data_IF_438113434582
#
_entry.id   IF_438113434582
#
_cell.length_a   1.000
_cell.length_b   1.000
_cell.length_c   1.000
_cell.angle_alpha   90.00
_cell.angle_beta   90.00
_cell.angle_gamma   90.00
#
_symmetry.space_group_name_H-M   'P 1'
#
loop_
_entity.id
_entity.type
_entity.pdbx_description
1 polymer ?
#
# COMPACT_ATOMS: atom_id res chain seq x y z
N UNK A 1 -5.10 1.55 12.36
CA UNK A 1 -6.51 1.23 12.88
C UNK A 1 -7.30 1.61 12.25
N UNK A 2 -8.88 1.72 11.78
CA UNK A 2 -9.61 1.98 11.03
C UNK A 2 -10.10 3.90 10.83
N UNK A 3 -9.81 4.19 12.57
CA UNK A 3 -9.74 5.21 12.47
C UNK A 3 -11.10 6.32 13.05
N UNK A 4 -12.21 5.80 12.69
CA UNK A 4 -13.28 6.31 13.27
C UNK A 4 -13.58 5.95 14.84
N UNK A 5 -13.19 4.64 15.67
CA UNK A 5 -13.26 4.56 16.87
C UNK A 5 -12.40 4.73 17.78
N UNK A 6 -11.99 5.02 18.27
CA UNK A 6 -10.55 4.80 19.28
C UNK A 6 -10.86 5.35 20.50
N UNK A 7 -10.65 5.35 21.85
CA UNK A 7 -9.80 5.95 22.66
C UNK A 7 -7.97 6.51 22.61
N UNK A 8 -7.80 7.42 22.98
CA UNK A 8 -6.84 8.04 23.40
C UNK A 8 -6.90 9.01 24.98
N UNK A 9 -5.71 9.04 25.07
CA UNK A 9 -5.35 10.11 26.70
C UNK A 9 -5.73 11.58 25.87
N UNK A 10 -6.02 12.48 26.59
CA UNK A 10 -6.51 13.73 25.84
C UNK A 10 -4.69 14.05 25.68
N UNK A 11 -3.99 14.54 26.81
CA UNK A 11 -2.93 15.23 26.86
C UNK A 11 -1.82 14.20 26.07
N UNK A 12 -1.69 13.04 25.70
CA UNK A 12 -0.81 12.35 24.71
C UNK A 12 -1.59 12.51 23.58
N UNK A 13 -2.78 12.93 22.87
CA UNK A 13 -3.84 13.34 21.49
C UNK A 13 -2.81 14.48 21.11
N UNK A 14 -2.94 15.71 22.19
CA UNK A 14 -2.07 16.97 21.77
C UNK A 14 -0.43 16.97 21.63
N UNK A 15 0.23 16.32 22.53
CA UNK A 15 1.79 16.18 22.81
C UNK A 15 1.89 15.42 21.33
N UNK A 16 1.78 14.52 20.71
CA UNK A 16 1.48 13.80 19.92
C UNK A 16 1.27 14.61 18.47
N UNK A 17 0.52 15.77 18.55
CA UNK A 17 0.32 16.60 17.34
C UNK A 17 -1.14 16.47 16.60
N UNK A 18 -1.92 15.62 17.30
CA UNK A 18 -3.49 15.92 17.34
C UNK A 18 -3.54 15.66 15.74
N UNK A 19 -4.65 16.04 15.09
CA UNK A 19 -4.62 15.81 13.85
C UNK A 19 -3.81 16.76 13.15
N UNK A 20 -3.76 16.04 11.17
CA UNK A 20 -3.11 17.05 10.14
C UNK A 20 -4.21 17.75 9.80
N UNK A 21 -4.26 19.47 10.39
CA UNK A 21 -5.22 20.54 10.36
C UNK A 21 -5.10 20.94 8.30
N UNK A 22 -4.03 20.40 8.28
CA UNK A 22 -4.21 20.77 6.58
C UNK A 22 -4.89 19.37 5.41
N UNK A 23 -5.44 18.72 6.09
CA UNK A 23 -6.23 16.95 5.52
C UNK A 23 -8.09 17.93 5.46
N UNK A 24 -8.88 17.52 4.64
CA UNK A 24 -9.57 18.46 3.92
C UNK A 24 -10.88 17.04 4.34
N UNK A 25 -12.04 16.98 4.36
CA UNK A 25 -13.18 16.19 4.48
C UNK A 25 -13.08 15.13 5.14
N UNK A 26 -12.11 13.71 3.75
CA UNK A 26 -12.21 12.79 4.58
C UNK A 26 -11.09 11.59 4.07
N UNK A 27 -10.42 11.07 4.82
CA UNK A 27 -9.74 9.83 4.20
C UNK A 27 -8.44 10.13 4.80
N UNK A 28 -7.40 9.23 5.03
CA UNK A 28 -5.61 9.16 4.90
C UNK A 28 -5.67 9.09 6.38
N UNK A 29 -6.30 10.26 7.29
CA UNK A 29 -6.07 10.40 8.29
C UNK A 29 -5.96 9.55 9.71
N UNK A 30 -6.59 8.34 9.29
CA UNK A 30 -6.31 6.86 9.97
C UNK A 30 -4.95 6.44 9.90
N UNK A 31 -4.56 6.33 8.86
CA UNK A 31 -3.45 6.10 8.56
C UNK A 31 -1.96 6.49 9.03
N UNK A 32 -2.04 8.51 8.65
CA UNK A 32 -1.64 9.34 9.56
C UNK A 32 -1.19 9.39 10.78
N UNK A 33 -2.54 9.11 11.59
CA UNK A 33 -2.29 8.62 12.80
C UNK A 33 -2.09 7.86 13.33
N UNK A 34 -1.91 6.79 12.36
CA UNK A 34 -1.25 5.29 12.83
C UNK A 34 0.31 5.07 12.94
N UNK A 35 0.97 5.74 11.22
CA UNK A 35 2.04 5.74 11.47
C UNK A 35 2.87 6.69 12.69
N UNK A 36 2.27 7.81 12.87
CA UNK A 36 2.52 9.12 14.12
C UNK A 36 2.89 7.93 15.23
N UNK A 37 1.47 7.25 15.66
CA UNK A 37 1.61 6.65 17.05
C UNK A 37 2.84 5.50 17.13
N UNK A 38 3.18 4.57 16.04
CA UNK A 38 3.93 3.42 16.41
C UNK A 38 5.20 4.28 15.91
N UNK A 39 5.31 5.23 15.18
CA UNK A 39 7.01 5.29 14.89
C UNK A 39 7.34 6.51 16.27
N UNK A 40 6.89 7.02 16.84
CA UNK A 40 6.85 8.69 17.60
C UNK A 40 6.90 7.90 18.91
N UNK A 41 6.85 6.48 19.27
CA UNK A 41 6.75 5.86 20.95
C UNK A 41 5.58 5.04 21.57
N UNK A 42 4.39 5.47 20.49
CA UNK A 42 3.31 4.88 20.90
C UNK A 42 2.81 3.50 20.79
N UNK A 43 1.53 2.80 20.99
CA UNK A 43 1.16 1.54 20.69
C UNK A 43 -0.07 1.97 20.02
N UNK A 44 -0.96 1.24 18.76
CA UNK A 44 -2.18 0.81 18.51
C UNK A 44 -2.51 -0.56 18.81
N UNK A 45 -3.84 -0.61 20.06
CA UNK A 45 -4.06 -2.14 20.39
C UNK A 45 -5.76 -2.12 19.83
N UNK A 46 -6.20 -2.98 19.76
CA UNK A 46 -7.70 -3.52 19.65
C UNK A 46 -8.02 -4.53 20.91
N UNK A 47 -9.28 -3.76 21.54
CA UNK A 47 -9.37 -4.40 22.56
C UNK A 47 -10.78 -5.17 22.87
N UNK A 48 -10.44 -6.70 22.52
CA UNK A 48 -11.32 -7.73 22.14
C UNK A 48 -12.89 -7.54 22.93
N UNK A 49 -12.32 -7.26 24.42
CA UNK A 49 -13.33 -7.00 25.38
C UNK A 49 -14.62 -5.81 25.34
N UNK A 50 -14.59 -4.64 24.11
CA UNK A 50 -14.86 -3.62 23.79
C UNK A 50 -15.63 -3.43 22.46
N UNK A 51 -16.64 -3.88 22.29
CA UNK A 51 -17.35 -3.54 21.19
C UNK A 51 -18.23 -2.58 20.94
N UNK A 52 -17.96 -2.09 19.53
CA UNK A 52 -19.03 -1.04 19.63
C UNK A 52 -19.65 -1.58 17.52
N UNK A 53 -20.67 -1.72 17.18
CA UNK A 53 -21.48 -1.35 15.94
C UNK A 53 -21.18 -0.57 14.84
N UNK A 54 -20.65 -0.53 14.15
CA UNK A 54 -20.40 0.08 12.80
C UNK A 54 -21.36 -0.35 11.79
N UNK A 55 -22.05 0.91 10.93
CA UNK A 55 -22.85 0.39 10.25
C UNK A 55 -21.90 0.32 8.88
N UNK A 56 -21.43 -0.65 8.19
CA UNK A 56 -20.59 -0.36 6.84
C UNK A 56 -21.51 -0.04 5.80
N UNK A 57 -20.93 0.94 4.81
CA UNK A 57 -21.98 1.48 4.03
C UNK A 57 -21.05 1.23 2.99
N UNK A 58 -21.63 1.33 1.38
CA UNK A 58 -20.67 1.10 0.25
C UNK A 58 -20.85 2.54 -0.88
N UNK A 59 -21.06 3.04 -0.26
CA UNK A 59 -21.23 4.25 -0.90
C UNK A 59 -20.83 5.73 0.11
N UNK A 60 -20.28 7.17 0.09
CA UNK A 60 -20.50 7.71 0.57
C UNK A 60 -21.53 9.20 0.53
N UNK A 61 -22.50 9.07 1.58
CA UNK A 61 -23.31 9.91 1.82
C UNK A 61 -23.55 11.54 1.64
N UNK A 62 -22.17 11.86 1.28
CA UNK A 62 -22.21 13.33 1.22
C UNK A 62 -21.17 13.53 -0.40
N UNK A 63 -21.26 14.69 -0.34
CA UNK A 63 -20.68 15.33 -1.74
C UNK A 63 -19.39 16.35 -1.26
N UNK A 64 -18.58 15.42 -2.52
CA UNK A 64 -17.34 16.37 -2.07
C UNK A 64 -16.99 17.76 -2.90
N UNK A 65 -16.73 18.95 -2.08
CA UNK A 65 -17.29 19.84 -3.34
C UNK A 65 -16.07 19.91 -4.29
N UNK A 66 -16.43 20.51 -5.61
CA UNK A 66 -15.60 20.81 -6.67
C UNK A 66 -14.87 19.37 -7.07
N UNK A 67 -15.68 18.39 -6.56
CA UNK A 67 -15.04 16.87 -7.18
C UNK A 67 -13.09 16.21 -6.42
N UNK A 68 -13.15 16.99 -5.85
CA UNK A 68 -11.61 17.13 -5.43
C UNK A 68 -11.81 15.81 -4.68
N UNK A 69 -9.89 15.04 -5.34
CA UNK A 69 -9.80 13.62 -4.73
C UNK A 69 -9.50 14.37 -3.22
N UNK A 70 -9.97 14.50 -2.18
CA UNK A 70 -9.53 14.74 -0.55
C UNK A 70 -9.08 13.38 0.06
N UNK A 71 -9.42 12.53 -0.04
CA UNK A 71 -8.45 10.83 0.27
C UNK A 71 -7.49 10.86 -0.63
N UNK A 72 -7.22 11.03 -1.37
CA UNK A 72 -6.21 11.15 -2.31
C UNK A 72 -4.87 12.09 -1.91
N UNK A 73 -5.42 13.18 -1.57
CA UNK A 73 -4.40 14.33 -1.61
C UNK A 73 -4.17 14.50 0.31
N UNK A 74 -4.90 14.11 1.17
CA UNK A 74 -5.04 13.77 2.59
C UNK A 74 -3.73 12.85 2.36
N UNK A 75 -4.07 11.78 2.00
CA UNK A 75 -3.34 10.21 1.48
C UNK A 75 -1.68 10.89 1.32
N UNK A 76 -1.73 11.77 0.17
CA UNK A 76 -0.42 12.43 -0.05
C UNK A 76 0.43 12.88 0.93
N UNK A 77 -0.20 13.43 1.84
CA UNK A 77 -0.18 14.32 2.81
C UNK A 77 0.61 13.55 3.61
N UNK A 78 0.19 12.15 3.93
CA UNK A 78 0.40 11.28 4.63
C UNK A 78 1.70 10.95 4.78
N UNK A 79 1.94 10.51 3.27
CA UNK A 79 2.93 9.79 2.22
C UNK A 79 4.34 10.27 2.05
N UNK A 80 4.03 11.53 2.01
CA UNK A 80 4.86 12.64 2.16
C UNK A 80 5.87 13.04 3.80
N UNK A 81 4.93 12.79 4.92
CA UNK A 81 5.84 13.19 5.95
C UNK A 81 6.09 11.64 6.88
N UNK A 82 5.26 10.07 6.34
CA UNK A 82 5.33 9.47 7.16
C UNK A 82 6.51 8.16 6.06
N UNK A 83 6.23 8.43 5.07
CA UNK A 83 7.25 6.75 4.38
C UNK A 83 8.11 6.86 3.85
N UNK A 84 9.00 7.90 4.13
CA UNK A 84 10.63 8.27 3.93
C UNK A 84 10.56 7.28 2.15
N UNK A 85 11.34 7.04 1.63
CA UNK A 85 11.69 6.24 0.35
C UNK A 85 10.34 5.28 -0.20
N UNK A 86 9.60 5.33 0.68
CA UNK A 86 8.20 3.52 0.76
C UNK A 86 7.57 4.69 -0.34
N UNK A 87 7.35 5.87 0.03
CA UNK A 87 6.74 6.80 -0.69
C UNK A 87 6.24 6.29 -2.39
N UNK A 88 7.34 5.81 -2.82
CA UNK A 88 7.03 5.55 -4.51
C UNK A 88 6.76 4.22 -4.81
N UNK A 89 6.19 3.70 -4.41
CA UNK A 89 5.09 2.39 -3.87
C UNK A 89 3.78 2.78 -4.05
N UNK A 90 3.56 4.02 -3.53
CA UNK A 90 2.33 4.96 -3.50
C UNK A 90 1.81 5.40 -4.85
N UNK A 91 3.24 6.45 -5.16
CA UNK A 91 3.02 6.39 -6.40
C UNK A 91 3.14 5.83 -7.44
N UNK A 92 3.43 4.63 -7.64
CA UNK A 92 3.54 3.52 -8.32
C UNK A 92 2.00 2.87 -8.36
N UNK A 93 0.75 3.15 -7.61
CA UNK A 93 -0.31 2.98 -7.16
C UNK A 93 -1.57 4.16 -7.73
N UNK A 94 -0.77 5.37 -7.32
CA UNK A 94 -1.50 6.73 -7.92
C UNK A 94 -0.64 7.66 -8.31
N UNK A 95 -0.26 6.90 -9.95
CA UNK A 95 0.92 8.33 -10.15
C UNK A 95 0.23 9.54 -10.72
N UNK A 96 -1.29 9.78 -10.73
CA UNK A 96 -1.90 10.77 -11.01
C UNK A 96 -1.65 11.97 -9.98
N UNK A 97 -1.36 11.23 -8.79
CA UNK A 97 -1.48 12.27 -7.40
C UNK A 97 0.31 12.87 -7.39
N UNK A 98 1.13 12.44 -8.02
CA UNK A 98 2.68 12.94 -8.04
C UNK A 98 3.23 14.13 -7.78
N UNK A 99 1.85 14.82 -9.04
CA UNK A 99 2.79 16.60 -9.05
C UNK A 99 0.95 17.15 -8.11
N UNK A 100 0.29 16.70 -7.90
CA UNK A 100 -0.88 17.32 -7.54
C UNK A 100 -0.45 18.46 -6.03
N UNK A 101 -1.12 19.13 -6.11
CA UNK A 101 -0.89 20.51 -4.90
C UNK A 101 -1.96 19.69 -3.39
N UNK A 102 -0.52 19.49 -2.40
CA UNK A 102 -1.20 18.93 -1.33
C UNK A 102 -1.17 20.19 0.16
N UNK A 103 -0.77 21.49 -0.51
CA UNK A 103 -0.25 22.09 0.59
C UNK A 103 0.71 22.04 1.64
N UNK A 104 1.18 22.89 2.24
CA UNK A 104 2.12 22.75 3.47
C UNK A 104 2.39 21.38 4.34
N UNK A 105 3.42 20.82 5.08
CA UNK A 105 3.68 19.90 5.34
C UNK A 105 4.52 20.24 6.35
N UNK A 106 5.34 21.56 6.49
CA UNK A 106 6.65 21.93 7.66
C UNK A 106 6.04 21.46 8.93
N UNK A 107 4.58 22.18 9.40
CA UNK A 107 4.75 21.59 10.55
C UNK A 107 4.64 20.07 11.09
N UNK A 108 4.11 19.58 10.40
CA UNK A 108 4.09 18.04 10.39
C UNK A 108 5.92 17.18 10.40
N UNK A 109 6.26 17.97 9.33
CA UNK A 109 7.64 17.32 9.00
C UNK A 109 8.42 17.77 10.75
N UNK A 110 8.39 18.98 11.05
CA UNK A 110 9.02 19.64 12.94
C UNK A 110 8.62 19.14 13.66
N UNK A 111 7.20 18.37 13.73
CA UNK A 111 6.29 17.71 14.67
C UNK A 111 7.24 16.33 14.48
N UNK A 112 7.50 15.77 13.49
CA UNK A 112 8.10 14.44 13.22
C UNK A 112 9.70 14.11 14.03
N UNK A 113 10.08 15.68 13.25
CA UNK A 113 11.62 15.80 14.27
C UNK A 113 12.10 15.95 15.94
N UNK A 114 10.91 16.44 15.75
CA UNK A 114 10.76 16.95 17.42
C UNK A 114 10.25 15.89 18.13
N UNK A 115 9.14 14.89 18.16
CA UNK A 115 9.47 13.78 18.71
C UNK A 115 9.75 12.47 18.69
N UNK A 116 11.31 12.80 17.92
CA UNK A 116 12.06 11.94 17.52
C UNK A 116 11.51 10.76 16.96
N UNK A 117 11.02 10.59 15.93
CA UNK A 117 10.13 9.49 15.55
C UNK A 117 11.01 8.89 14.52
N UNK A 118 10.75 7.58 14.56
CA UNK A 118 11.66 5.97 13.75
C UNK A 118 11.65 6.54 12.01
N UNK A 119 12.05 5.93 11.06
CA UNK A 119 11.48 5.54 10.50
C UNK A 119 10.86 4.83 9.50
N UNK A 120 10.47 4.84 8.20
CA UNK A 120 9.29 4.27 7.97
C UNK A 120 9.86 2.81 7.78
N UNK A 121 10.97 2.06 7.60
CA UNK A 121 11.88 1.46 7.40
C UNK A 121 11.46 0.57 8.73
N UNK A 122 11.84 1.12 9.82
CA UNK A 122 11.44 0.86 11.05
C UNK A 122 10.41 0.26 11.44
N UNK A 123 9.32 0.88 11.18
CA UNK A 123 7.74 0.13 11.14
C UNK A 123 7.24 -0.66 10.36
N UNK A 124 7.94 -1.14 9.17
CA UNK A 124 8.01 -2.35 8.47
C UNK A 124 8.68 -3.10 8.93
N UNK A 125 9.73 -3.16 9.56
CA UNK A 125 11.10 -4.21 9.96
C UNK A 125 10.17 -4.68 11.21
N UNK A 126 9.89 -3.89 12.15
CA UNK A 126 9.02 -4.11 13.85
C UNK A 126 8.01 -4.22 14.10
N UNK A 127 7.14 -3.43 13.60
CA UNK A 127 5.62 -3.32 13.36
C UNK A 127 4.67 -4.07 12.39
N UNK A 128 5.05 -3.73 11.47
CA UNK A 128 4.36 -4.67 10.00
C UNK A 128 5.24 -5.63 9.60
N UNK A 129 6.15 -6.54 9.97
CA UNK A 129 7.16 -7.49 9.28
C UNK A 129 6.60 -8.30 7.99
N UNK A 130 5.08 -8.75 8.23
CA UNK A 130 4.44 -9.49 7.44
C UNK A 130 4.45 -8.86 6.15
N UNK A 131 4.55 -7.52 5.72
CA UNK A 131 3.99 -7.09 4.57
C UNK A 131 4.99 -6.94 3.76
N UNK A 132 4.81 -7.17 2.54
CA UNK A 132 5.62 -7.72 1.66
C UNK A 132 6.05 -6.17 1.24
N UNK A 133 7.21 -6.19 0.78
CA UNK A 133 8.14 -5.25 0.11
C UNK A 133 8.77 -5.76 -1.12
N UNK A 134 8.14 -5.32 -2.59
CA UNK A 134 8.74 -5.38 -3.69
C UNK A 134 10.24 -6.19 -4.21
N UNK A 135 11.22 -4.92 -3.35
CA UNK A 135 12.39 -4.89 -3.35
C UNK A 135 13.20 -5.62 -2.05
N UNK A 136 12.53 -6.31 -1.50
CA UNK A 136 13.24 -6.72 -0.16
C UNK A 136 13.05 -7.96 -0.28
N UNK A 137 14.50 -8.79 0.23
CA UNK A 137 14.69 -10.46 -0.27
C UNK A 137 14.29 -11.21 -1.64
N UNK A 138 15.00 -10.51 -2.53
CA UNK A 138 14.51 -10.83 -3.68
C UNK A 138 15.66 -10.67 -4.69
N UNK A 139 16.23 -11.98 -5.60
CA UNK A 139 16.73 -11.60 -6.73
C UNK A 139 16.29 -10.56 -7.78
N UNK A 140 15.44 -10.19 -7.97
CA UNK A 140 15.28 -9.02 -8.78
C UNK A 140 13.62 -8.53 -8.47
N UNK A 141 13.13 -7.30 -9.36
CA UNK A 141 12.22 -6.85 -9.51
C UNK A 141 12.00 -5.90 -10.27
N UNK A 142 10.92 -5.27 -10.57
CA UNK A 142 10.30 -4.56 -11.84
C UNK A 142 9.49 -5.09 -12.76
N UNK A 143 10.11 -4.45 -14.45
CA UNK A 143 9.14 -5.21 -15.02
C UNK A 143 9.38 -6.57 -15.82
N UNK A 144 8.96 -7.30 -15.83
CA UNK A 144 9.43 -8.85 -16.76
C UNK A 144 8.82 -8.67 -18.42
N UNK A 145 9.89 -8.00 -19.22
CA UNK A 145 9.87 -8.24 -20.52
C UNK A 145 10.23 -9.20 -20.92
N UNK A 146 9.38 -9.43 -21.95
CA UNK A 146 9.64 -10.84 -23.18
C UNK A 146 10.98 -10.08 -23.99
N UNK A 147 11.83 -10.42 -24.65
CA UNK A 147 12.87 -9.65 -25.28
C UNK A 147 12.52 -10.20 -26.43
N UNK A 148 11.30 -11.07 -27.19
CA UNK A 148 11.34 -11.48 -28.88
C UNK A 148 10.21 -10.65 -28.91
N UNK A 149 9.02 -10.53 -28.18
CA UNK A 149 8.00 -9.88 -28.43
C UNK A 149 7.93 -8.22 -27.85
N UNK A 150 8.71 -8.11 -27.16
CA UNK A 150 8.62 -6.57 -26.31
C UNK A 150 7.62 -6.36 -25.30
N UNK A 151 6.57 -7.14 -25.27
CA UNK A 151 5.59 -7.34 -24.24
C UNK A 151 5.97 -7.38 -22.72
N UNK A 152 5.51 -6.97 -21.54
CA UNK A 152 5.54 -6.88 -20.33
C UNK A 152 4.85 -8.34 -19.49
N UNK A 153 4.89 -9.24 -18.77
CA UNK A 153 4.03 -9.49 -17.41
C UNK A 153 3.27 -8.74 -17.08
N UNK A 154 2.01 -8.54 -17.00
CA UNK A 154 0.63 -7.43 -16.89
C UNK A 154 -0.05 -8.32 -15.99
N UNK A 155 -0.40 -7.71 -14.67
CA UNK A 155 -2.19 -8.36 -14.20
C UNK A 155 -3.44 -8.04 -14.93
N UNK A 156 -3.40 -6.64 -16.18
CA UNK A 156 -4.41 -6.65 -16.60
C UNK A 156 -5.42 -6.01 -15.77
N UNK A 157 -5.05 -5.52 -14.35
CA UNK A 157 -6.18 -4.41 -13.81
C UNK A 157 -6.76 -5.30 -13.38
N UNK A 158 -6.79 -6.88 -13.14
CA UNK A 158 -7.42 -7.61 -12.76
C UNK A 158 -7.71 -7.89 -11.05
N UNK A 159 -8.46 -8.34 -10.44
CA UNK A 159 -9.03 -7.74 -9.20
C UNK A 159 -7.62 -8.81 -8.26
N UNK A 160 -6.70 -8.35 -7.79
CA UNK A 160 -6.05 -9.49 -6.75
C UNK A 160 -6.25 -9.92 -5.69
N UNK A 161 -7.73 -9.60 -5.23
CA UNK A 161 -8.35 -10.70 -4.19
C UNK A 161 -8.95 -12.30 -4.96
N UNK A 162 -9.22 -12.39 -6.34
CA UNK A 162 -9.29 -13.53 -7.13
C UNK A 162 -8.26 -14.28 -7.69
N UNK A 163 -8.47 -15.17 -7.89
CA UNK A 163 -7.81 -16.32 -8.62
C UNK A 163 -7.50 -16.08 -10.37
N UNK A 164 -7.36 -14.90 -10.67
CA UNK A 164 -7.20 -14.58 -11.94
C UNK A 164 -5.78 -15.26 -12.86
N UNK A 165 -5.88 -14.87 -14.00
CA UNK A 165 -4.68 -15.60 -14.88
C UNK A 165 -4.32 -14.19 -15.02
N UNK A 166 -2.49 -14.71 -15.26
CA UNK A 166 -1.83 -13.38 -15.62
C UNK A 166 -1.92 -13.14 -16.84
N UNK A 167 -1.26 -11.64 -17.26
CA UNK A 167 -1.61 -11.41 -19.07
C UNK A 167 -0.15 -10.77 -19.43
N UNK A 168 0.27 -10.38 -20.70
CA UNK A 168 1.16 -9.92 -20.78
C UNK A 168 0.36 -8.42 -21.92
N UNK A 169 1.02 -7.35 -21.51
CA UNK A 169 1.06 -6.10 -21.95
C UNK A 169 2.12 -5.08 -22.71
N UNK A 170 1.46 -4.49 -23.57
CA UNK A 170 2.65 -2.97 -23.99
C UNK A 170 3.35 -2.45 -22.65
N UNK A 171 4.75 -2.75 -22.49
CA UNK A 171 5.90 -2.32 -21.70
C UNK A 171 6.11 -1.08 -21.35
N UNK A 172 4.90 -0.61 -20.19
CA UNK A 172 5.07 0.94 -20.06
C UNK A 172 6.37 1.51 -19.18
N UNK A 173 7.14 2.25 -20.30
CA UNK A 173 8.53 2.55 -20.25
C UNK A 173 8.53 4.21 -20.19
N UNK A 174 7.46 4.80 -20.57
CA UNK A 174 7.42 6.30 -20.86
C UNK A 174 7.27 7.28 -19.45
N UNK A 175 6.62 6.32 -18.60
CA UNK A 175 5.62 6.77 -17.12
C UNK A 175 6.19 6.63 -15.61
N UNK A 176 7.24 5.74 -15.72
CA UNK A 176 7.73 5.09 -14.96
C UNK A 176 7.06 3.60 -14.55
N UNK A 177 7.60 3.10 -13.53
CA UNK A 177 7.50 1.70 -13.28
C UNK A 177 5.80 1.64 -12.84
N UNK A 178 4.72 0.82 -13.51
CA UNK A 178 3.31 1.03 -13.14
C UNK A 178 3.29 -0.44 -12.45
N UNK A 179 2.08 -0.46 -11.38
CA UNK A 179 2.25 -1.53 -10.25
C UNK A 179 1.32 -2.42 -10.96
N UNK A 180 0.85 -2.89 -11.86
CA UNK A 180 0.45 -3.70 -12.33
C UNK A 180 1.29 -4.49 -13.33
N UNK A 181 2.15 -3.92 -13.67
CA UNK A 181 3.16 -4.82 -14.22
C UNK A 181 4.68 -4.90 -13.43
N UNK A 182 4.48 -4.16 -12.19
CA UNK A 182 5.32 -4.64 -11.23
C UNK A 182 5.52 -6.13 -10.38
N UNK A 183 6.69 -6.64 -10.58
CA UNK A 183 6.90 -8.55 -9.96
C UNK A 183 8.27 -8.40 -9.38
N UNK A 184 8.09 -9.45 -8.50
CA UNK A 184 9.89 -9.46 -7.62
C UNK A 184 9.65 -10.97 -8.25
N UNK A 185 10.99 -11.12 -8.08
CA UNK A 185 11.30 -12.77 -8.25
C UNK A 185 12.14 -13.19 -7.04
N UNK A 186 11.51 -13.88 -5.93
CA UNK A 186 11.64 -14.17 -4.81
C UNK A 186 12.92 -15.23 -4.93
N UNK A 187 13.22 -14.78 -3.65
CA UNK A 187 14.92 -16.18 -3.37
C UNK A 187 14.41 -17.07 -3.06
N UNK A 188 12.69 -17.43 -3.10
CA UNK A 188 12.43 -18.87 -3.25
C UNK A 188 12.29 -19.39 -4.43
N UNK A 189 12.15 -18.49 -5.55
CA UNK A 189 11.85 -18.63 -7.09
C UNK A 189 10.78 -18.22 -7.28
N UNK A 190 10.35 -17.97 -6.56
CA UNK A 190 8.23 -17.58 -7.67
C UNK A 190 8.64 -16.17 -7.54
N UNK A 191 7.53 -15.56 -9.04
CA UNK A 191 6.83 -15.06 -9.67
C UNK A 191 6.00 -13.90 -8.43
N UNK A 192 6.24 -13.01 -7.63
CA UNK A 192 5.25 -12.67 -6.60
C UNK A 192 4.36 -11.25 -7.14
N UNK A 193 3.47 -11.02 -6.80
CA UNK A 193 3.29 -9.82 -6.05
C UNK A 193 1.99 -9.32 -4.94
N UNK A 194 2.44 -8.58 -4.25
CA UNK A 194 2.13 -8.38 -2.87
C UNK A 194 1.49 -10.00 -2.15
N UNK A 195 0.70 -10.29 -2.21
CA UNK A 195 0.35 -12.06 -1.18
C UNK A 195 -0.18 -12.81 -2.28
N UNK A 196 0.18 -12.59 -3.84
CA UNK A 196 0.29 -13.31 -4.24
C UNK A 196 1.07 -14.24 -5.48
N UNK A 197 1.22 -15.11 -5.92
CA UNK A 197 2.23 -15.73 -6.30
C UNK A 197 1.55 -16.23 -7.65
N UNK A 198 2.74 -16.64 -8.76
CA UNK A 198 2.64 -17.07 -9.94
C UNK A 198 2.27 -18.63 -10.22
N UNK A 199 1.11 -19.16 -10.10
CA UNK A 199 0.89 -20.46 -9.91
C UNK A 199 0.84 -21.20 -11.58
N UNK A 200 1.12 -22.52 -11.82
CA UNK A 200 0.75 -23.35 -12.62
C UNK A 200 -0.22 -23.68 -12.61
N UNK A 201 -1.28 -24.06 -13.14
CA UNK A 201 -2.96 -24.78 -13.06
C UNK A 201 -2.91 -26.14 -13.49
N UNK A 202 -2.08 -26.86 -13.39
CA UNK A 202 -2.23 -28.50 -13.47
C UNK A 202 -3.19 -28.96 -13.48
N UNK A 203 -4.31 -28.21 -14.47
CA UNK A 203 -5.84 -29.07 -14.37
C UNK A 203 -5.36 -30.35 -15.59
N UNK A 204 -5.53 -31.56 -15.83
CA UNK A 204 -4.68 -32.46 -16.51
C UNK A 204 -5.35 -32.64 -17.75
N UNK A 205 -6.13 -31.72 -18.47
CA UNK A 205 -6.34 -32.05 -19.86
C UNK A 205 -6.74 -30.68 -21.01
N UNK A 206 -6.24 -29.68 -20.61
CA UNK A 206 -5.95 -28.52 -21.30
C UNK A 206 -4.37 -28.88 -22.06
N UNK A 207 -4.30 -28.23 -23.43
CA UNK A 207 -3.03 -28.22 -23.82
C UNK A 207 -1.99 -26.42 -24.07
N UNK A 208 -2.94 -25.43 -23.11
CA UNK A 208 -2.56 -24.96 -22.73
C UNK A 208 -2.73 -24.61 -21.12
N UNK A 209 -2.04 -24.43 -20.54
CA UNK A 209 -1.62 -24.58 -18.67
C UNK A 209 -2.18 -22.80 -18.10
N UNK A 210 -2.93 -22.15 -18.41
CA UNK A 210 -2.65 -20.58 -17.62
C UNK A 210 -2.17 -20.96 -16.05
N UNK A 211 -1.50 -19.96 -16.49
CA UNK A 211 -0.58 -19.03 -14.99
C UNK A 211 -1.63 -18.09 -14.55
N UNK A 212 -2.16 -18.68 -13.27
CA UNK A 212 -2.67 -17.73 -12.45
C UNK A 212 -2.10 -17.14 -10.99
N UNK A 213 -2.66 -16.41 -10.69
CA UNK A 213 -1.88 -15.46 -9.57
C UNK A 213 -3.37 -16.12 -8.35
N UNK A 214 -2.39 -16.88 -7.34
CA UNK A 214 -2.97 -17.22 -6.38
C UNK A 214 -2.36 -16.55 -4.69
N UNK A 215 -2.87 -17.00 -3.97
CA UNK A 215 -1.71 -16.96 -2.75
C UNK A 215 -0.86 -17.33 -2.61
N UNK A 216 0.00 -16.94 -2.17
CA UNK A 216 1.99 -17.54 -1.85
C UNK A 216 1.64 -18.84 -0.62
N UNK A 217 2.26 -19.88 -1.27
CA UNK A 217 2.20 -21.13 -0.16
C UNK A 217 3.56 -21.50 0.22
N UNK A 218 4.82 -21.05 -0.74
CA UNK A 218 6.22 -21.11 -0.21
C UNK A 218 6.31 -22.38 -0.24
N UNK A 219 5.62 -23.50 -1.29
CA UNK A 219 5.81 -24.92 -0.84
C UNK A 219 6.72 -25.26 -1.78
N UNK A 220 7.59 -24.47 -2.54
CA UNK A 220 8.32 -24.97 -3.58
C UNK A 220 8.10 -26.15 -5.08
N UNK A 221 6.59 -25.84 -5.17
CA UNK A 221 6.41 -26.73 -6.40
C UNK A 221 5.58 -26.29 -7.34
N UNK A 222 4.33 -25.34 -7.86
CA UNK A 222 3.53 -25.34 -8.85
C UNK A 222 3.90 -23.78 -8.90
N UNK A 223 4.36 -22.70 -8.01
CA UNK A 223 4.27 -21.59 -7.55
C UNK A 223 6.28 -20.63 -8.04
#
# INVERSE_FOLDING_TARGET
>A
MAGGLFAIDRNYFWEIGSYDSGMDIWGGENLEMSFRVWMCGGTLEIVPCSHVGHIFRSFHPYTFPGNKDTHGINTVRTVEVWMDDYKKYFYYHRPDLKNIDFGDISERMLLKKRLKCKSFKWYLEEIYPQKFIFHKDVHAYGMLKNPITGLCLDSLNRDEDKNEPIGYYQCKSHSGIVINQLISYTEAGELRKEDNCAEVNEDGMKSELPIIMTKCHSKGDNQ
#
